data_IF_874131410130
#
_entry.id   IF_874131410130
#
_cell.length_a   1.000
_cell.length_b   1.000
_cell.length_c   1.000
_cell.angle_alpha   90.00
_cell.angle_beta   90.00
_cell.angle_gamma   90.00
#
_symmetry.space_group_name_H-M   'P 1'
#
loop_
_entity.id
_entity.type
_entity.pdbx_description
1 polymer ?
#
# COMPACT_ATOMS: atom_id res chain seq x y z
N UNK A 1 -23.04 -17.25 -8.68
CA UNK A 1 -22.25 -16.27 -10.32
C UNK A 1 -20.96 -16.26 -9.92
N UNK A 2 -20.10 -16.47 -10.38
CA UNK A 2 -18.37 -16.65 -10.29
C UNK A 2 -18.10 -15.36 -9.82
N UNK A 3 -16.60 -15.16 -9.94
CA UNK A 3 -15.97 -14.04 -9.73
C UNK A 3 -15.51 -13.19 -10.61
N UNK A 4 -15.68 -13.77 -12.13
CA UNK A 4 -15.11 -13.32 -13.27
C UNK A 4 -16.46 -12.68 -13.79
N UNK A 5 -17.87 -14.04 -13.68
CA UNK A 5 -18.58 -13.33 -14.19
C UNK A 5 -19.43 -11.78 -13.60
N UNK A 6 -19.12 -12.14 -12.05
CA UNK A 6 -19.63 -10.66 -11.25
C UNK A 6 -18.76 -9.88 -11.77
N UNK A 7 -17.24 -9.56 -12.08
CA UNK A 7 -16.13 -8.96 -12.49
C UNK A 7 -16.66 -8.03 -13.58
N UNK A 8 -17.06 -8.87 -14.89
CA UNK A 8 -17.57 -8.50 -15.81
C UNK A 8 -18.48 -7.46 -15.93
N UNK A 9 -19.57 -7.63 -15.13
CA UNK A 9 -20.90 -7.05 -14.83
C UNK A 9 -20.80 -5.80 -13.86
N UNK A 10 -19.75 -5.80 -13.24
CA UNK A 10 -19.32 -4.57 -12.87
C UNK A 10 -18.49 -3.92 -13.49
N UNK A 11 -17.44 -4.01 -14.35
CA UNK A 11 -16.96 -3.41 -15.65
C UNK A 11 -18.06 -3.22 -16.85
N UNK A 12 -19.00 -3.75 -17.34
CA UNK A 12 -19.99 -3.00 -17.68
C UNK A 12 -20.72 -1.85 -17.11
N UNK A 13 -21.32 -2.19 -15.56
CA UNK A 13 -21.71 -1.28 -14.82
C UNK A 13 -21.01 0.28 -14.97
N UNK A 14 -19.74 0.07 -15.14
CA UNK A 14 -18.40 1.39 -14.69
C UNK A 14 -18.25 1.90 -16.27
N UNK A 15 -18.79 0.89 -17.12
CA UNK A 15 -18.48 2.07 -19.11
C UNK A 15 -17.30 1.20 -18.54
N UNK A 16 -16.83 0.14 -18.49
CA UNK A 16 -15.28 -0.34 -18.92
C UNK A 16 -15.34 -1.55 -20.17
N UNK A 17 -14.31 -1.24 -21.04
CA UNK A 17 -13.32 -0.28 -20.99
C UNK A 17 -13.68 1.31 -21.86
N UNK A 18 -14.31 1.22 -22.01
CA UNK A 18 -14.66 2.26 -23.01
C UNK A 18 -13.73 2.21 -24.06
N UNK A 19 -13.52 3.08 -25.26
CA UNK A 19 -12.51 3.18 -26.08
C UNK A 19 -11.04 3.71 -25.76
N UNK A 20 -10.64 3.31 -24.37
CA UNK A 20 -9.67 3.25 -24.01
C UNK A 20 -8.83 2.33 -23.57
N UNK A 21 -7.90 1.84 -24.54
CA UNK A 21 -6.77 0.88 -24.46
C UNK A 21 -5.84 0.36 -22.70
N UNK A 22 -5.69 1.33 -22.47
CA UNK A 22 -5.22 0.58 -21.16
C UNK A 22 -6.15 0.54 -20.29
N UNK A 23 -7.22 1.01 -20.58
CA UNK A 23 -8.09 0.57 -19.21
C UNK A 23 -8.55 -0.59 -19.60
N UNK A 24 -8.71 -1.17 -21.15
CA UNK A 24 -9.01 -2.23 -21.35
C UNK A 24 -7.75 -3.23 -20.87
N UNK A 25 -6.61 -2.77 -20.89
CA UNK A 25 -5.47 -3.75 -20.25
C UNK A 25 -6.09 -4.33 -18.92
N UNK A 26 -5.89 -3.05 -18.08
CA UNK A 26 -6.04 -2.94 -17.04
C UNK A 26 -7.72 -4.42 -16.50
N UNK A 27 -8.79 -3.85 -17.26
CA UNK A 27 -9.71 -5.00 -16.99
C UNK A 27 -9.25 -6.12 -17.50
N UNK A 28 -8.30 -6.98 -18.50
CA UNK A 28 -7.39 -7.60 -18.46
C UNK A 28 -6.60 -8.18 -17.27
N UNK A 29 -5.34 -7.54 -16.76
CA UNK A 29 -5.25 -7.70 -15.34
C UNK A 29 -6.22 -8.53 -14.47
N UNK A 30 -7.09 -7.34 -14.61
CA UNK A 30 -8.27 -7.76 -12.63
C UNK A 30 -8.46 -9.06 -13.34
N UNK A 31 -9.50 -9.56 -14.58
CA UNK A 31 -9.72 -10.65 -15.09
C UNK A 31 -8.39 -11.99 -14.90
N UNK A 32 -7.44 -11.72 -14.83
CA UNK A 32 -6.17 -12.66 -14.82
C UNK A 32 -5.89 -13.01 -13.19
N UNK A 33 -5.95 -11.55 -12.53
CA UNK A 33 -6.05 -11.98 -11.17
C UNK A 33 -7.03 -13.08 -10.82
N UNK A 34 -7.97 -12.29 -10.70
CA UNK A 34 -9.62 -12.85 -10.13
C UNK A 34 -9.20 -14.65 -10.78
N UNK A 35 -9.13 -14.48 -11.55
CA UNK A 35 -9.35 -15.81 -12.10
C UNK A 35 -8.00 -16.88 -11.21
N UNK A 36 -6.87 -16.72 -11.22
CA UNK A 36 -5.98 -17.45 -10.29
C UNK A 36 -6.55 -17.79 -9.04
N UNK A 37 -7.12 -16.62 -8.55
CA UNK A 37 -7.86 -16.08 -7.13
C UNK A 37 -8.79 -17.25 -7.04
N UNK A 38 -9.69 -17.63 -7.72
CA UNK A 38 -10.82 -17.98 -8.14
C UNK A 38 -10.43 -19.62 -8.09
N UNK A 39 -9.20 -19.93 -8.78
CA UNK A 39 -8.94 -21.56 -8.65
C UNK A 39 -7.93 -21.93 -7.82
N UNK A 40 -7.66 -21.24 -6.53
CA UNK A 40 -7.12 -21.94 -5.41
C UNK A 40 -8.41 -22.33 -4.54
N UNK A 41 -9.34 -22.16 -4.83
CA UNK A 41 -10.79 -22.67 -3.83
C UNK A 41 -10.71 -22.19 -2.74
N UNK A 42 -10.02 -21.24 -2.34
CA UNK A 42 -10.45 -20.54 -0.86
C UNK A 42 -11.35 -20.75 -0.08
N UNK A 43 -11.68 -20.90 1.19
CA UNK A 43 -12.91 -20.69 2.13
C UNK A 43 -13.62 -19.59 2.28
N UNK A 44 -14.32 -19.06 3.11
CA UNK A 44 -14.75 -18.54 3.53
C UNK A 44 -13.90 -17.76 4.80
N UNK A 45 -12.84 -17.95 5.30
CA UNK A 45 -11.87 -17.78 6.16
C UNK A 45 -10.76 -18.03 5.25
N UNK A 46 -10.09 -18.53 4.53
CA UNK A 46 -8.74 -18.22 3.77
C UNK A 46 -8.90 -17.18 2.88
N UNK A 47 -9.86 -17.06 1.93
CA UNK A 47 -10.39 -15.66 1.13
C UNK A 47 -9.74 -14.58 2.08
N UNK A 48 -10.59 -13.97 2.61
CA UNK A 48 -10.08 -12.68 3.41
C UNK A 48 -8.47 -12.58 3.67
N UNK A 49 -7.97 -13.76 4.20
CA UNK A 49 -6.36 -13.95 4.88
C UNK A 49 -5.71 -13.56 3.44
N UNK A 50 -5.95 -14.16 2.79
CA UNK A 50 -5.08 -14.19 1.61
C UNK A 50 -5.20 -12.90 1.00
N UNK A 51 -6.01 -12.38 0.67
CA UNK A 51 -6.67 -11.07 0.23
C UNK A 51 -6.13 -9.56 1.10
N UNK A 52 -6.27 -10.10 2.54
CA UNK A 52 -5.26 -9.31 3.01
C UNK A 52 -3.70 -8.90 3.16
N UNK A 53 -2.69 -9.98 2.76
CA UNK A 53 -1.33 -10.05 2.64
C UNK A 53 -0.83 -10.10 1.23
N UNK A 54 -2.15 -10.36 0.07
CA UNK A 54 -1.65 -10.02 -0.85
C UNK A 54 -2.02 -8.51 -1.01
N UNK A 55 -2.74 -7.15 -0.60
CA UNK A 55 -2.53 -6.16 -0.95
C UNK A 55 -1.51 -5.62 0.12
N UNK A 56 -1.08 -6.18 1.28
CA UNK A 56 0.11 -5.63 1.60
C UNK A 56 1.12 -5.99 0.92
N UNK A 57 1.55 -6.66 0.00
CA UNK A 57 3.34 -7.34 -0.27
C UNK A 57 2.83 -6.38 -2.04
N UNK A 58 1.79 -6.54 -2.58
CA UNK A 58 1.32 -5.61 -3.31
C UNK A 58 1.74 -4.62 -3.29
N UNK A 59 1.61 -4.04 -2.09
CA UNK A 59 2.03 -2.52 -1.81
C UNK A 59 3.51 -2.41 -0.78
N UNK A 60 4.19 -3.20 -1.11
CA UNK A 60 5.38 -3.45 -0.80
C UNK A 60 5.80 -3.32 0.67
N UNK A 61 4.41 -3.77 1.37
CA UNK A 61 4.26 -3.45 3.03
C UNK A 61 4.63 -4.45 3.88
N UNK A 62 5.31 -4.38 4.84
CA UNK A 62 5.96 -5.78 6.04
C UNK A 62 4.43 -6.33 6.55
N UNK A 63 5.08 -7.17 6.64
CA UNK A 63 3.63 -8.64 7.25
C UNK A 63 4.18 -8.77 8.72
N UNK A 64 5.35 -8.80 9.07
CA UNK A 64 5.36 -8.70 10.80
C UNK A 64 6.13 -7.45 11.24
N UNK A 65 6.13 -6.80 12.21
CA UNK A 65 6.77 -5.59 12.58
C UNK A 65 8.22 -5.32 12.35
N UNK A 66 8.81 -4.22 12.00
CA UNK A 66 10.29 -3.58 11.58
C UNK A 66 10.42 -3.78 12.92
N UNK A 67 11.66 -4.42 13.05
CA UNK A 67 12.51 -4.70 14.59
C UNK A 67 13.47 -3.39 15.59
N UNK A 68 13.96 -3.19 14.40
CA UNK A 68 14.85 -2.02 14.65
C UNK A 68 16.56 -2.04 14.37
N UNK A 69 16.26 -3.30 14.05
CA UNK A 69 17.64 -3.89 14.57
C UNK A 69 19.07 -3.76 12.86
N UNK A 70 20.01 -3.65 13.35
CA UNK A 70 21.12 -3.45 12.31
C UNK A 70 20.90 -3.64 10.67
N UNK A 71 20.17 -5.02 11.23
CA UNK A 71 20.45 -5.41 9.44
C UNK A 71 19.28 -5.47 8.54
N UNK A 72 18.29 -4.85 9.64
CA UNK A 72 17.08 -4.38 8.81
C UNK A 72 17.15 -2.93 8.14
N UNK A 73 18.84 -2.43 8.08
CA UNK A 73 18.99 -0.83 7.43
C UNK A 73 20.29 -1.46 6.17
N UNK A 74 20.04 -0.23 5.76
CA UNK A 74 20.96 0.21 4.39
C UNK A 74 21.61 1.67 4.48
N UNK A 75 22.73 1.77 4.22
CA UNK A 75 23.37 2.94 4.27
C UNK A 75 23.18 3.73 2.82
N UNK A 76 22.30 4.98 2.79
CA UNK A 76 22.15 5.63 1.88
C UNK A 76 22.36 6.98 1.98
N UNK A 77 23.72 6.82 2.61
CA UNK A 77 24.69 8.52 2.49
C UNK A 77 24.31 9.56 3.24
N UNK A 78 25.28 10.34 3.72
CA UNK A 78 25.16 11.49 4.43
C UNK A 78 24.64 10.97 5.97
N UNK A 79 25.12 10.16 6.46
CA UNK A 79 24.16 9.34 7.87
C UNK A 79 23.10 8.88 7.78
N UNK A 80 22.32 8.96 6.66
CA UNK A 80 20.99 8.22 6.39
C UNK A 80 21.19 7.19 6.39
N UNK A 81 20.10 6.33 6.85
CA UNK A 81 19.74 4.71 6.64
C UNK A 81 18.17 5.11 5.85
N UNK A 82 18.35 3.87 5.10
CA UNK A 82 16.17 3.31 5.15
C UNK A 82 16.78 2.26 5.31
N UNK A 83 15.25 1.79 5.41
CA UNK A 83 14.71 0.43 5.90
C UNK A 83 14.37 -0.46 4.66
N UNK A 84 15.36 -1.52 4.85
CA UNK A 84 15.21 -2.66 3.74
C UNK A 84 14.15 -3.46 3.17
N UNK A 85 13.13 -3.11 4.53
CA UNK A 85 11.98 -4.16 4.33
C UNK A 85 10.60 -2.80 4.13
N UNK A 86 10.91 -1.66 4.19
CA UNK A 86 10.08 -0.73 4.31
C UNK A 86 10.33 0.49 3.85
N UNK A 87 10.62 0.89 2.55
CA UNK A 87 11.65 2.01 1.80
C UNK A 87 11.08 3.34 2.37
N UNK A 88 9.77 3.30 3.39
CA UNK A 88 9.30 4.89 3.43
C UNK A 88 9.64 5.07 5.11
N UNK A 89 10.43 4.08 5.85
CA UNK A 89 11.32 4.05 7.44
C UNK A 89 12.88 4.32 6.87
N UNK A 90 13.17 6.03 7.35
CA UNK A 90 14.35 6.10 7.62
C UNK A 90 14.85 6.02 8.91
N UNK A 91 16.05 6.21 9.43
CA UNK A 91 16.89 6.61 10.04
C UNK A 91 17.99 7.31 10.10
N UNK A 92 18.14 8.62 10.73
CA UNK A 92 19.45 9.46 11.01
C UNK A 92 19.65 9.54 12.49
N UNK A 93 21.27 9.67 12.28
CA UNK A 93 21.48 10.64 13.98
C UNK A 93 21.30 9.04 15.18
N UNK A 94 20.93 8.30 14.67
CA UNK A 94 19.92 7.13 15.48
C UNK A 94 18.45 7.19 15.78
N UNK A 95 17.78 8.17 15.05
CA UNK A 95 16.29 8.30 15.53
C UNK A 95 15.36 7.71 14.19
N UNK A 96 14.58 6.58 14.41
CA UNK A 96 14.05 6.29 13.02
C UNK A 96 12.94 7.52 12.99
N UNK A 97 12.14 7.77 12.04
CA UNK A 97 10.90 8.03 11.63
C UNK A 97 10.57 7.21 10.37
N UNK A 98 8.80 7.60 10.10
CA UNK A 98 8.09 7.37 8.85
C UNK A 98 7.41 8.17 8.14
N UNK A 99 7.96 8.56 6.70
CA UNK A 99 7.45 9.22 5.83
C UNK A 99 5.82 9.95 5.79
N UNK A 100 5.35 9.02 5.52
CA UNK A 100 3.92 9.09 5.69
C UNK A 100 3.11 9.14 6.44
N UNK A 101 3.47 9.56 7.94
CA UNK A 101 3.05 9.78 9.02
C UNK A 101 1.26 10.36 9.01
N UNK A 102 1.84 11.76 8.26
CA UNK A 102 0.34 12.48 7.73
C UNK A 102 0.32 12.78 6.85
N UNK A 103 -0.72 12.17 5.91
CA UNK A 103 -0.79 13.01 4.27
C UNK A 103 -1.73 14.48 4.64
N UNK A 104 -1.22 15.69 4.49
CA UNK A 104 -2.33 16.64 4.09
C UNK A 104 -2.89 16.93 3.45
N UNK A 105 -4.17 17.22 3.33
CA UNK A 105 -5.78 17.39 2.15
C UNK A 105 -6.04 18.84 2.12
N UNK A 106 -5.87 19.38 0.79
CA UNK A 106 -6.48 20.77 0.90
C UNK A 106 -8.00 20.74 0.61
N UNK A 107 -8.31 21.98 0.40
CA UNK A 107 -10.06 22.26 0.62
C UNK A 107 -10.51 21.34 -0.89
N UNK A 108 -9.76 21.42 -2.00
CA UNK A 108 -10.05 20.69 -3.06
C UNK A 108 -9.88 19.39 -3.23
N UNK A 109 -9.48 18.63 -2.05
CA UNK A 109 -9.61 17.13 -1.77
C UNK A 109 -7.90 16.72 -2.55
N UNK A 110 -7.24 16.98 -2.88
CA UNK A 110 -6.01 16.97 -2.86
C UNK A 110 -4.81 16.63 -2.06
N UNK A 111 -4.12 15.44 -1.88
CA UNK A 111 -3.72 15.06 -0.97
C UNK A 111 -2.31 14.86 -1.09
N UNK A 112 -1.32 15.38 -0.40
CA UNK A 112 0.28 15.49 -0.07
C UNK A 112 1.32 15.39 0.72
N UNK A 113 2.17 15.45 0.53
CA UNK A 113 3.23 14.51 2.02
C UNK A 113 4.62 15.66 2.24
N UNK A 114 5.15 15.98 2.97
CA UNK A 114 6.46 16.81 2.91
C UNK A 114 7.01 16.57 4.61
N UNK A 115 7.74 16.91 4.85
CA UNK A 115 8.70 17.13 6.06
C UNK A 115 8.06 17.21 7.20
N UNK A 116 6.63 17.61 6.89
CA UNK A 116 6.12 17.60 8.46
C UNK A 116 5.11 16.48 8.22
N UNK A 117 5.02 15.66 7.03
CA UNK A 117 4.51 14.81 7.88
C UNK A 117 5.11 13.67 8.18
N UNK A 118 6.51 13.40 8.50
CA UNK A 118 7.43 12.92 9.23
C UNK A 118 6.78 12.28 10.65
N UNK A 119 6.42 11.43 11.24
CA UNK A 119 6.37 10.77 12.52
C UNK A 119 7.53 9.71 13.08
N UNK A 120 8.14 10.48 14.18
CA UNK A 120 8.96 9.38 15.03
C UNK A 120 8.31 7.57 15.20
N UNK A 121 9.40 7.17 14.88
CA UNK A 121 8.82 5.42 14.81
C UNK A 121 9.99 4.85 16.60
N UNK A 122 8.83 4.31 16.44
CA UNK A 122 9.49 3.57 18.02
C UNK A 122 9.38 1.81 17.75
N UNK A 123 10.33 1.20 18.16
CA UNK A 123 10.22 -0.56 17.54
C UNK A 123 9.37 -1.36 19.04
N UNK A 124 9.13 -2.91 18.56
CA UNK A 124 8.95 -2.96 17.41
C UNK A 124 7.94 -2.21 16.90
N UNK A 125 7.81 -2.07 15.48
CA UNK A 125 6.80 -0.60 15.33
C UNK A 125 6.05 -1.53 13.75
N UNK A 126 4.81 -1.23 14.01
CA UNK A 126 3.90 -1.75 12.85
C UNK A 126 3.51 -0.72 12.17
N UNK A 127 3.27 -0.67 10.63
CA UNK A 127 2.73 0.65 9.67
C UNK A 127 1.34 0.86 10.04
N UNK A 128 1.13 2.26 10.85
CA UNK A 128 -0.22 2.71 11.11
C UNK A 128 -0.88 2.80 9.85
N UNK A 129 -1.72 3.37 9.56
CA UNK A 129 -2.81 4.00 8.78
C UNK A 129 -2.40 5.00 9.41
N UNK A 130 -2.38 6.20 7.91
CA UNK A 130 -1.60 8.10 7.68
C UNK A 130 -2.78 8.48 8.15
N UNK A 131 -2.23 9.86 9.25
CA UNK A 131 -2.98 10.67 9.85
C UNK A 131 -3.58 11.49 8.73
N UNK A 132 -5.08 11.16 8.50
CA UNK A 132 -5.49 12.89 7.42
C UNK A 132 -5.70 14.21 8.51
N UNK A 133 -4.76 14.64 7.69
CA UNK A 133 -4.74 16.66 8.08
C UNK A 133 -5.40 17.44 7.02
N UNK A 134 -6.41 18.18 7.50
CA UNK A 134 -6.66 19.11 5.97
C UNK A 134 -6.44 20.27 6.66
N UNK A 135 -6.15 21.26 5.90
CA UNK A 135 -5.52 22.55 5.49
C UNK A 135 -5.96 23.34 5.56
N UNK A 136 -6.21 24.38 5.86
CA UNK A 136 -6.83 25.71 5.54
C UNK A 136 -6.81 26.15 4.15
N UNK A 137 -5.75 25.87 3.71
CA UNK A 137 -5.13 26.93 2.58
C UNK A 137 -6.17 26.95 0.68
#
# INVERSE_FOLDING_TARGET
MSLIAHAKKEFEIAGWPGDDEMQKMMCDCLLELLETFSKQGHSGFSAPYCLEHFDKLARFQTISPLTGEDDEWVDVGDGMFQNKRDSTVFKENGEAYWLDGKIFRDKDGCTYTNSDSRVPVTFPWVRPESEIVDVDE
#
